data_IF_865667068676
#
_entry.id   IF_865667068676
#
_cell.length_a   1.000
_cell.length_b   1.000
_cell.length_c   1.000
_cell.angle_alpha   90.00
_cell.angle_beta   90.00
_cell.angle_gamma   90.00
#
_symmetry.space_group_name_H-M   'P 1'
#
loop_
_entity.id
_entity.type
_entity.pdbx_description
1 polymer ?
#
# COMPACT_ATOMS: atom_id res chain seq x y z
N UNK A 1 -16.71 -31.43 -21.42
CA UNK A 1 -18.14 -30.08 -21.29
C UNK A 1 -17.21 -28.92 -22.10
N UNK A 2 -17.95 -28.27 -22.80
CA UNK A 2 -17.15 -27.15 -23.33
C UNK A 2 -17.28 -25.90 -22.34
N UNK A 3 -16.36 -24.96 -22.02
CA UNK A 3 -16.22 -23.88 -21.06
C UNK A 3 -17.92 -22.74 -20.83
N UNK A 4 -18.30 -23.03 -22.27
CA UNK A 4 -19.60 -21.83 -22.47
C UNK A 4 -20.83 -22.72 -21.90
N UNK A 5 -20.89 -24.00 -21.97
CA UNK A 5 -22.13 -24.92 -21.58
C UNK A 5 -21.81 -25.01 -19.93
N UNK A 6 -20.57 -24.68 -19.02
CA UNK A 6 -20.13 -24.66 -17.98
C UNK A 6 -20.52 -23.26 -17.69
N UNK A 7 -20.38 -21.87 -18.00
CA UNK A 7 -20.99 -20.81 -17.86
C UNK A 7 -22.36 -20.85 -18.05
N UNK A 8 -22.86 -21.09 -18.87
CA UNK A 8 -24.42 -21.37 -18.64
C UNK A 8 -24.97 -21.97 -17.65
N UNK A 9 -24.64 -23.46 -17.14
CA UNK A 9 -24.75 -24.04 -15.84
C UNK A 9 -24.68 -23.62 -14.96
N UNK A 10 -23.28 -22.50 -14.24
CA UNK A 10 -23.54 -21.64 -13.44
C UNK A 10 -24.26 -20.99 -12.96
N UNK A 11 -25.12 -20.33 -14.41
CA UNK A 11 -25.99 -19.52 -14.43
C UNK A 11 -27.60 -19.69 -14.60
N UNK A 12 -27.52 -21.05 -14.83
CA UNK A 12 -28.95 -21.88 -14.56
C UNK A 12 -29.00 -21.83 -12.55
N UNK A 13 -28.18 -21.81 -11.71
CA UNK A 13 -27.74 -22.35 -10.75
C UNK A 13 -28.08 -20.76 -9.42
N UNK A 14 -27.69 -19.83 -10.19
CA UNK A 14 -27.96 -18.18 -9.69
C UNK A 14 -28.20 -17.42 -10.64
N UNK A 15 -28.17 -16.13 -10.41
CA UNK A 15 -29.17 -14.75 -10.99
C UNK A 15 -27.07 -14.29 -11.27
N UNK A 16 -26.18 -14.40 -10.99
CA UNK A 16 -25.03 -13.74 -11.41
C UNK A 16 -23.68 -14.28 -11.31
N UNK A 17 -22.19 -14.64 -11.86
CA UNK A 17 -21.26 -14.88 -11.06
C UNK A 17 -20.06 -13.96 -11.35
N UNK A 18 -18.89 -13.90 -10.94
CA UNK A 18 -17.78 -13.37 -11.03
C UNK A 18 -17.10 -14.14 -11.71
N UNK A 19 -16.35 -13.94 -13.21
CA UNK A 19 -15.43 -15.10 -13.79
C UNK A 19 -14.36 -15.27 -13.30
N UNK A 20 -13.81 -14.60 -12.38
CA UNK A 20 -12.30 -14.88 -11.86
C UNK A 20 -13.04 -16.29 -10.53
N UNK A 21 -14.07 -15.86 -10.22
CA UNK A 21 -14.66 -17.15 -9.17
C UNK A 21 -15.13 -18.07 -9.83
N UNK A 22 -15.47 -18.25 -11.28
CA UNK A 22 -15.60 -19.17 -11.46
C UNK A 22 -14.69 -19.94 -12.36
N UNK A 23 -13.22 -19.01 -12.87
CA UNK A 23 -12.42 -20.05 -12.98
C UNK A 23 -11.65 -20.76 -11.95
N UNK A 24 -11.82 -20.18 -10.47
CA UNK A 24 -11.45 -20.98 -9.07
C UNK A 24 -11.76 -22.14 -9.07
N UNK A 25 -13.03 -21.91 -9.21
CA UNK A 25 -14.01 -23.39 -9.29
C UNK A 25 -14.09 -24.66 -9.86
N UNK A 26 -13.74 -24.13 -11.18
CA UNK A 26 -13.35 -24.84 -12.29
C UNK A 26 -11.84 -25.24 -11.83
N UNK A 27 -10.72 -24.46 -11.55
CA UNK A 27 -9.54 -25.04 -11.79
C UNK A 27 -8.72 -24.56 -13.12
N UNK A 28 -9.48 -23.44 -13.58
CA UNK A 28 -8.78 -23.45 -15.13
C UNK A 28 -8.10 -21.85 -15.26
N UNK A 29 -7.30 -21.13 -16.29
CA UNK A 29 -7.24 -19.92 -16.20
C UNK A 29 -8.16 -19.46 -16.57
N UNK A 30 -8.36 -17.91 -15.84
CA UNK A 30 -9.35 -16.86 -16.29
C UNK A 30 -9.68 -16.82 -17.48
N UNK A 31 -8.48 -16.52 -18.40
CA UNK A 31 -9.07 -15.90 -19.89
C UNK A 31 -9.46 -17.05 -20.06
N UNK A 32 -9.76 -18.49 -19.92
CA UNK A 32 -10.46 -19.56 -20.60
C UNK A 32 -11.76 -19.19 -20.28
N UNK A 33 -12.24 -18.87 -19.50
CA UNK A 33 -13.66 -18.25 -18.95
C UNK A 33 -13.82 -17.13 -19.73
N UNK A 34 -13.21 -15.96 -19.56
CA UNK A 34 -13.14 -14.71 -20.30
C UNK A 34 -13.62 -14.98 -21.88
N UNK A 35 -12.73 -16.22 -22.82
CA UNK A 35 -12.92 -16.76 -23.70
C UNK A 35 -14.70 -16.67 -24.18
N UNK A 36 -14.94 -17.72 -23.16
CA UNK A 36 -15.99 -18.44 -23.18
C UNK A 36 -17.32 -17.14 -23.07
N UNK A 37 -16.75 -16.24 -22.03
CA UNK A 37 -18.42 -15.24 -21.81
C UNK A 37 -18.19 -14.12 -23.36
N UNK A 38 -17.25 -13.87 -24.12
CA UNK A 38 -17.10 -13.08 -25.29
C UNK A 38 -17.33 -14.05 -26.19
N UNK A 39 -17.01 -15.25 -26.17
CA UNK A 39 -17.83 -15.93 -27.27
C UNK A 39 -19.71 -16.08 -27.16
N UNK A 40 -19.99 -16.21 -25.96
CA UNK A 40 -21.72 -16.11 -25.61
C UNK A 40 -22.52 -14.38 -25.66
N UNK A 41 -20.99 -13.68 -25.48
CA UNK A 41 -21.98 -12.22 -25.41
C UNK A 41 -22.14 -11.71 -27.23
N UNK A 42 -21.65 -12.42 -28.35
CA UNK A 42 -21.99 -12.42 -29.34
C UNK A 42 -23.20 -13.07 -29.99
N UNK A 43 -23.79 -13.73 -28.84
CA UNK A 43 -25.09 -14.42 -29.19
C UNK A 43 -26.22 -13.40 -28.55
N UNK A 44 -26.76 -12.25 -29.01
CA UNK A 44 -28.07 -11.25 -28.26
C UNK A 44 -28.92 -11.91 -27.43
N UNK A 45 -29.25 -12.04 -26.50
CA UNK A 45 -30.09 -12.37 -25.20
C UNK A 45 -29.98 -13.46 -24.33
N UNK A 46 -28.54 -14.29 -24.66
CA UNK A 46 -27.96 -14.89 -24.09
C UNK A 46 -27.44 -15.23 -22.76
N UNK A 47 -26.54 -13.69 -22.56
CA UNK A 47 -25.68 -13.12 -21.03
C UNK A 47 -25.80 -11.81 -21.42
N UNK A 48 -26.08 -11.38 -20.27
CA UNK A 48 -25.52 -10.14 -19.93
C UNK A 48 -24.34 -9.50 -18.95
N UNK A 49 -23.22 -9.11 -19.35
CA UNK A 49 -21.81 -8.94 -18.78
C UNK A 49 -21.61 -7.68 -18.59
N UNK A 50 -21.07 -7.46 -17.52
CA UNK A 50 -20.66 -5.74 -17.20
C UNK A 50 -19.03 -6.26 -16.35
N UNK A 51 -17.61 -5.48 -17.23
CA UNK A 51 -16.61 -5.20 -16.77
C UNK A 51 -16.56 -4.60 -15.07
N UNK A 52 -15.96 -4.92 -14.82
CA UNK A 52 -15.83 -4.86 -12.94
C UNK A 52 -14.39 -5.05 -12.59
N UNK A 53 -13.72 -4.01 -12.35
CA UNK A 53 -12.43 -3.87 -11.89
C UNK A 53 -12.09 -3.37 -10.38
N UNK A 54 -11.53 -4.46 -9.96
CA UNK A 54 -11.77 -4.87 -8.31
C UNK A 54 -10.04 -4.16 -8.37
N UNK A 55 -9.51 -2.74 -7.34
CA UNK A 55 -8.91 -2.37 -7.03
C UNK A 55 -8.22 -3.07 -5.75
N UNK A 56 -7.35 -3.68 -5.49
CA UNK A 56 -7.24 -4.34 -4.10
C UNK A 56 -5.58 -3.48 -3.30
N UNK A 57 -5.42 -3.06 -2.41
CA UNK A 57 -4.48 -2.15 -1.76
C UNK A 57 -3.86 -3.73 -1.45
N UNK A 58 -2.18 -3.55 -1.76
CA UNK A 58 -1.41 -4.22 -0.95
C UNK A 58 -0.14 -3.58 -0.87
N UNK A 59 0.40 -4.22 0.49
CA UNK A 59 1.95 -3.11 0.75
C UNK A 59 3.01 -3.43 -0.12
N UNK A 60 3.47 -2.74 -0.44
CA UNK A 60 5.23 -2.87 -1.31
C UNK A 60 6.30 -3.52 -0.17
N UNK A 61 6.92 -4.07 -0.55
CA UNK A 61 8.12 -4.67 0.27
C UNK A 61 8.44 -3.41 1.15
N UNK A 62 8.93 -2.31 0.77
CA UNK A 62 8.72 -0.85 1.59
C UNK A 62 7.81 -0.97 2.39
N UNK A 63 6.43 -1.03 2.45
CA UNK A 63 5.72 -0.71 3.03
C UNK A 63 5.48 -2.09 4.64
N UNK A 64 5.96 -3.31 3.79
CA UNK A 64 6.07 -4.37 4.70
C UNK A 64 7.34 -3.95 5.89
N UNK A 65 8.54 -3.27 5.34
CA UNK A 65 9.91 -3.02 6.24
C UNK A 65 8.99 -1.46 7.40
N UNK A 66 8.61 -0.46 7.00
CA UNK A 66 8.04 0.21 7.32
C UNK A 66 6.71 -0.37 8.48
N UNK A 67 6.39 -1.40 8.43
CA UNK A 67 5.56 -2.07 9.27
C UNK A 67 6.19 -2.69 10.25
N UNK A 68 7.40 -3.34 10.08
CA UNK A 68 8.01 -3.97 11.02
C UNK A 68 9.04 -2.93 11.76
N UNK A 69 9.67 -2.14 11.15
CA UNK A 69 10.94 -1.19 11.64
C UNK A 69 10.52 0.48 12.01
N UNK A 70 9.01 0.74 11.44
CA UNK A 70 8.52 2.33 11.74
C UNK A 70 8.94 3.09 10.56
N UNK A 71 8.15 4.28 10.47
CA UNK A 71 8.18 5.14 9.08
C UNK A 71 9.74 5.69 9.50
N UNK A 72 10.15 6.22 8.18
CA UNK A 72 11.43 6.32 7.66
C UNK A 72 11.39 7.73 9.22
N UNK A 73 10.91 9.01 9.18
CA UNK A 73 10.46 9.91 9.77
C UNK A 73 10.82 9.50 11.66
N UNK A 74 9.56 8.13 11.89
CA UNK A 74 9.72 7.24 13.34
C UNK A 74 11.54 7.04 13.81
N UNK A 75 11.68 6.50 12.66
CA UNK A 75 13.62 5.77 12.81
C UNK A 75 14.14 6.90 12.82
N UNK A 76 14.74 8.28 12.12
CA UNK A 76 15.34 9.41 12.31
C UNK A 76 15.06 10.20 13.40
N UNK A 77 13.78 10.46 14.37
CA UNK A 77 13.68 10.61 15.87
C UNK A 77 14.39 9.45 16.77
N UNK A 78 14.02 8.22 16.22
CA UNK A 78 14.45 7.30 17.50
C UNK A 78 16.30 7.36 17.05
N UNK A 79 16.60 7.46 15.84
CA UNK A 79 17.95 7.24 15.65
C UNK A 79 18.93 8.66 16.96
N UNK A 80 18.23 9.88 16.82
CA UNK A 80 18.40 11.02 17.16
C UNK A 80 19.12 11.24 19.07
N UNK A 81 19.79 11.05 19.35
CA UNK A 81 19.93 11.63 20.87
C UNK A 81 19.67 12.34 21.66
N UNK A 82 20.12 12.50 23.10
CA UNK A 82 19.02 13.99 23.63
C UNK A 82 20.71 14.80 23.13
N UNK A 83 21.91 14.43 22.99
CA UNK A 83 22.81 15.82 22.51
C UNK A 83 22.84 16.12 21.05
N UNK A 84 21.80 15.48 20.51
CA UNK A 84 21.80 15.51 19.07
C UNK A 84 22.73 15.33 18.33
N UNK A 85 22.70 14.95 16.78
CA UNK A 85 23.39 14.28 16.29
C UNK A 85 23.78 14.44 14.35
N UNK A 86 25.03 14.71 14.06
CA UNK A 86 25.09 15.41 12.77
C UNK A 86 24.35 14.81 11.62
N UNK A 87 23.82 16.28 10.94
CA UNK A 87 22.71 15.26 9.97
C UNK A 87 23.21 14.59 8.89
N UNK A 88 24.36 14.59 8.68
CA UNK A 88 25.21 13.25 7.51
C UNK A 88 25.27 11.76 8.16
N UNK A 89 25.22 11.54 9.50
CA UNK A 89 25.32 10.06 10.21
C UNK A 89 23.68 9.82 9.99
N UNK A 90 22.54 10.42 9.94
CA UNK A 90 21.39 9.82 9.81
C UNK A 90 21.44 9.32 8.29
N UNK A 91 22.26 10.36 7.59
CA UNK A 91 22.02 9.75 6.10
C UNK A 91 22.40 8.76 5.91
N UNK A 92 23.62 8.00 6.20
CA UNK A 92 24.23 6.97 6.36
C UNK A 92 23.80 5.72 6.85
N UNK A 93 22.36 5.90 8.18
CA UNK A 93 21.77 5.11 8.90
C UNK A 93 21.01 3.67 7.94
N UNK A 94 20.39 4.25 7.18
CA UNK A 94 19.17 3.36 6.43
C UNK A 94 18.51 4.09 4.91
N UNK A 95 18.11 3.08 3.90
CA UNK A 95 17.75 4.00 2.64
C UNK A 95 16.71 4.66 2.96
N UNK A 96 16.24 5.87 2.73
CA UNK A 96 15.10 6.26 3.22
C UNK A 96 15.30 8.04 4.00
N UNK A 97 16.59 7.65 4.42
CA UNK A 97 16.87 8.35 5.86
C UNK A 97 16.70 9.88 5.43
N UNK A 98 16.77 10.40 4.10
CA UNK A 98 16.51 11.96 3.28
C UNK A 98 15.12 12.12 3.50
N UNK A 99 14.57 11.47 3.17
CA UNK A 99 12.89 11.27 3.22
C UNK A 99 12.61 11.82 4.81
N UNK A 100 12.75 10.63 5.49
CA UNK A 100 12.43 10.54 7.03
C UNK A 100 13.25 12.26 7.59
N UNK A 101 14.26 12.31 7.22
CA UNK A 101 14.42 13.79 7.67
C UNK A 101 13.78 15.11 7.56
N UNK A 102 12.88 14.83 6.01
CA UNK A 102 12.49 15.78 5.83
C UNK A 102 11.35 15.65 6.44
N UNK A 103 10.65 14.86 6.42
CA UNK A 103 8.92 13.95 7.15
C UNK A 103 8.95 15.08 8.63
N UNK A 104 10.25 14.29 9.25
CA UNK A 104 10.55 14.69 10.93
C UNK A 104 10.43 16.03 10.86
N UNK A 105 11.25 16.84 9.94
CA UNK A 105 11.15 18.09 10.13
C UNK A 105 10.01 18.95 9.59
N UNK A 106 9.26 18.94 8.76
CA UNK A 106 7.84 19.02 8.33
C UNK A 106 6.62 18.75 9.02
N UNK A 107 7.16 17.70 10.24
CA UNK A 107 5.94 17.18 11.59
C UNK A 107 6.58 17.83 12.55
N UNK A 108 7.21 18.74 12.96
CA UNK A 108 8.12 19.57 13.86
C UNK A 108 8.00 18.50 14.91
N UNK A 109 8.58 17.35 14.71
CA UNK A 109 9.84 16.12 15.57
C UNK A 109 10.94 16.60 15.75
N UNK A 110 11.66 16.90 15.07
CA UNK A 110 12.93 17.14 15.62
C UNK A 110 13.55 18.97 14.91
N UNK A 111 14.77 19.08 14.80
CA UNK A 111 15.45 20.45 14.31
C UNK A 111 16.41 20.76 14.00
N UNK A 112 16.59 21.33 12.91
CA UNK A 112 17.86 21.53 12.22
C UNK A 112 17.83 22.52 12.76
N UNK A 113 19.49 22.50 13.26
CA UNK A 113 20.37 23.46 13.85
C UNK A 113 22.31 23.23 12.98
N UNK A 114 22.62 24.67 12.94
CA UNK A 114 24.04 24.63 12.62
C UNK A 114 25.29 24.98 13.89
N UNK A 115 25.61 24.03 14.39
CA UNK A 115 27.00 24.27 14.93
C UNK A 115 27.91 25.51 14.59
N UNK A 116 28.55 25.83 15.59
CA UNK A 116 29.49 26.86 15.11
C UNK A 116 30.87 26.40 13.90
N UNK A 117 31.22 24.98 13.63
CA UNK A 117 31.81 24.90 12.74
C UNK A 117 30.54 24.87 11.31
N UNK A 118 29.72 25.21 11.33
CA UNK A 118 28.95 25.27 9.95
C UNK A 118 27.97 23.87 9.90
N UNK A 119 28.25 23.17 10.48
CA UNK A 119 27.59 21.72 10.23
C UNK A 119 26.31 21.24 10.78
N UNK A 120 25.68 20.86 10.15
CA UNK A 120 23.87 21.11 10.24
C UNK A 120 23.81 19.77 11.33
N UNK A 121 23.57 20.16 12.32
CA UNK A 121 22.71 18.81 13.35
C UNK A 121 21.21 18.74 13.70
N UNK A 122 20.94 17.58 14.11
CA UNK A 122 19.65 17.24 14.13
C UNK A 122 19.28 16.77 15.24
N UNK A 123 18.18 17.51 16.83
CA UNK A 123 17.86 17.61 17.66
C UNK A 123 16.35 17.15 17.80
N UNK A 124 16.37 16.23 18.71
CA UNK A 124 14.31 16.17 18.81
C UNK A 124 13.64 17.88 20.02
N UNK A 125 12.84 17.41 19.19
CA UNK A 125 11.80 18.54 19.32
C UNK A 125 11.09 18.31 20.54
N UNK A 126 10.32 17.20 20.40
CA UNK A 126 9.36 16.49 21.46
C UNK A 126 10.07 14.79 21.89
N UNK A 127 9.68 14.86 23.09
CA UNK A 127 10.18 14.08 23.95
C UNK A 127 8.99 12.02 23.47
N UNK A 128 8.18 12.83 23.12
CA UNK A 128 7.22 11.28 22.57
C UNK A 128 6.73 11.68 21.02
N UNK A 129 7.09 10.62 19.70
CA UNK A 129 6.23 10.95 18.34
C UNK A 129 5.38 9.81 18.42
N UNK A 130 4.51 9.76 18.19
CA UNK A 130 3.70 8.69 17.45
C UNK A 130 3.31 8.51 16.19
N UNK A 131 4.04 6.73 15.31
CA UNK A 131 3.91 6.82 13.87
C UNK A 131 2.70 6.39 13.23
N UNK A 132 1.99 7.48 13.19
CA UNK A 132 0.85 7.52 12.32
C UNK A 132 0.63 6.62 10.91
N UNK A 133 2.07 6.56 10.01
CA UNK A 133 2.16 6.02 8.79
C UNK A 133 2.21 4.65 9.02
N UNK A 134 2.91 3.94 10.38
CA UNK A 134 3.22 2.74 10.58
C UNK A 134 1.54 1.77 10.88
N UNK A 135 0.68 2.99 11.51
CA UNK A 135 -0.87 2.86 12.09
C UNK A 135 -1.70 2.88 10.52
N UNK A 136 -1.36 3.57 9.95
CA UNK A 136 -2.58 3.62 8.72
C UNK A 136 -1.93 2.42 7.89
N UNK A 137 -0.49 1.71 7.66
CA UNK A 137 0.30 0.42 6.74
C UNK A 137 -0.69 -0.93 7.78
N UNK A 138 -0.86 -0.92 8.80
CA UNK A 138 -1.07 -1.94 9.75
C UNK A 138 -2.93 -1.74 9.03
N UNK A 139 -3.42 -1.00 9.20
CA UNK A 139 -4.94 -0.69 8.23
C UNK A 139 -5.07 -1.01 7.35
N UNK A 140 -4.07 -0.99 6.45
CA UNK A 140 -3.94 -1.47 5.01
C UNK A 140 -3.51 -3.25 5.03
N UNK A 141 -2.88 -3.36 5.67
CA UNK A 141 -2.62 -5.02 5.74
C UNK A 141 -4.07 -5.74 6.61
N UNK A 142 -4.65 -5.28 7.21
CA UNK A 142 -5.55 -5.97 8.16
C UNK A 142 -6.79 -5.85 7.27
N UNK A 143 -6.74 -5.39 6.16
CA UNK A 143 -8.31 -4.21 5.51
C UNK A 143 -8.86 -4.06 6.47
N UNK A 144 -9.06 -3.43 7.95
CA UNK A 144 -9.59 -3.21 8.21
C UNK A 144 -10.71 -2.02 8.23
N UNK A 145 -10.17 -1.19 7.52
CA UNK A 145 -10.99 0.28 6.94
C UNK A 145 -10.81 0.86 5.35
N UNK A 146 -11.40 1.25 4.74
CA UNK A 146 -11.28 1.66 3.71
C UNK A 146 -10.39 2.95 4.19
N UNK A 147 -9.40 3.28 3.07
CA UNK A 147 -8.45 4.46 3.62
C UNK A 147 -9.23 5.58 2.52
N UNK A 148 -9.00 6.91 3.23
CA UNK A 148 -9.06 8.18 2.58
C UNK A 148 -8.29 8.27 1.03
N UNK A 149 -8.44 9.32 0.22
CA UNK A 149 -7.46 9.37 -0.98
C UNK A 149 -6.39 10.21 -0.33
N UNK A 150 -6.40 10.64 0.44
CA UNK A 150 -5.69 11.71 1.17
C UNK A 150 -4.65 10.65 2.36
N UNK A 151 -5.16 9.57 2.97
CA UNK A 151 -4.08 8.92 3.48
C UNK A 151 -3.36 7.84 2.42
N UNK A 152 -4.41 7.21 1.56
CA UNK A 152 -3.41 6.75 0.12
C UNK A 152 -2.23 7.48 -0.34
N UNK A 153 -2.77 8.59 -1.01
CA UNK A 153 -1.61 9.75 -1.43
C UNK A 153 -0.14 10.05 -0.19
N UNK A 154 -0.52 10.19 0.88
CA UNK A 154 0.84 10.09 1.86
C UNK A 154 1.13 8.87 2.25
N UNK A 155 0.81 7.64 1.77
CA UNK A 155 1.36 6.08 2.13
C UNK A 155 2.34 5.90 0.52
N UNK A 156 1.91 6.75 -0.41
CA UNK A 156 2.31 6.53 -1.72
C UNK A 156 3.87 7.66 -1.88
N UNK A 157 3.44 8.59 -1.03
CA UNK A 157 5.33 9.33 -0.92
C UNK A 157 5.78 8.88 0.25
N UNK A 158 5.71 7.84 0.46
CA UNK A 158 6.80 7.07 1.41
C UNK A 158 7.80 6.23 0.66
N UNK A 159 7.43 6.05 -0.37
CA UNK A 159 8.37 5.75 -1.51
C UNK A 159 9.15 6.66 -2.35
#
# INVERSE_FOLDING_TARGET
MDIQNLILLELTGGSYFKSDKLAEKLGVDHQVVVGGIKSLENYSGIIDCKDVVEVILQLTDEGDEILNSGSHEYRVYCAIPESGIPQSDILKMFPGAKIGISKALSSKWVSLVKNEAGVPYLYRLIPEVKDDVQHLLLDVKESKRPLSDNEKSQLKNEN
#
